data_IF_056730057437
#
_entry.id   IF_056730057437
#
_cell.length_a   1.000
_cell.length_b   1.000
_cell.length_c   1.000
_cell.angle_alpha   90.00
_cell.angle_beta   90.00
_cell.angle_gamma   90.00
#
_symmetry.space_group_name_H-M   'P 1'
#
loop_
_entity.id
_entity.type
_entity.pdbx_description
1 polymer ?
#
# COMPACT_ATOMS: atom_id res chain seq x y z
N UNK A 1 -28.09 23.77 -10.77
CA UNK A 1 -27.26 24.21 -9.65
C UNK A 1 -26.43 23.42 -8.66
N UNK A 2 -25.44 23.24 -9.10
CA UNK A 2 -24.14 22.22 -8.36
C UNK A 2 -24.01 22.86 -6.93
N UNK A 3 -24.39 22.09 -5.78
CA UNK A 3 -23.97 22.44 -4.69
C UNK A 3 -21.91 22.18 -3.90
N UNK A 4 -21.19 22.93 -4.32
CA UNK A 4 -20.07 22.88 -4.47
C UNK A 4 -20.07 22.50 -2.51
N UNK A 5 -19.55 21.63 -2.21
CA UNK A 5 -19.36 20.91 -1.06
C UNK A 5 -18.19 21.58 -0.56
N UNK A 6 -18.01 22.68 -0.23
CA UNK A 6 -16.69 23.50 0.21
C UNK A 6 -16.13 22.98 1.42
N UNK A 7 -15.41 21.71 1.55
CA UNK A 7 -15.35 20.99 2.57
C UNK A 7 -13.74 22.16 3.43
N UNK A 8 -14.55 22.20 4.01
CA UNK A 8 -13.64 23.58 5.00
C UNK A 8 -12.11 22.50 5.99
N UNK A 9 -11.31 23.49 5.45
CA UNK A 9 -9.82 23.09 5.52
C UNK A 9 -8.81 22.98 5.09
N UNK A 10 -9.31 23.47 3.87
CA UNK A 10 -7.89 23.26 2.54
C UNK A 10 -7.40 24.25 2.08
N UNK A 11 -6.42 24.99 2.53
CA UNK A 11 -5.95 26.31 1.49
C UNK A 11 -6.15 26.33 0.06
N UNK A 12 -6.57 27.27 -0.62
CA UNK A 12 -6.25 27.03 -1.49
C UNK A 12 -4.42 27.36 -2.01
N UNK A 13 -4.77 26.82 -3.77
CA UNK A 13 -3.01 26.93 -4.08
C UNK A 13 -2.81 28.19 -4.53
N UNK A 14 -1.66 28.93 -4.11
CA UNK A 14 -1.11 30.20 -4.87
C UNK A 14 -0.55 29.43 -6.61
N UNK A 15 -0.98 30.72 -7.53
CA UNK A 15 -0.66 30.25 -8.85
C UNK A 15 1.32 29.50 -8.83
N UNK A 16 1.91 30.19 -7.89
CA UNK A 16 3.62 29.32 -7.52
C UNK A 16 3.30 28.12 -7.31
N UNK A 17 2.53 27.88 -6.39
CA UNK A 17 2.69 26.28 -5.79
C UNK A 17 1.56 25.37 -7.28
N UNK A 18 0.82 25.96 -7.83
CA UNK A 18 0.24 25.45 -9.08
C UNK A 18 0.67 24.72 -9.82
N UNK A 19 2.06 26.00 -10.15
CA UNK A 19 3.52 25.96 -11.19
C UNK A 19 4.09 24.45 -10.96
N UNK A 20 4.53 24.68 -9.33
CA UNK A 20 5.59 23.86 -8.74
C UNK A 20 4.86 22.35 -8.66
N UNK A 21 3.78 22.46 -8.24
CA UNK A 21 3.01 20.75 -8.67
C UNK A 21 3.18 20.43 -10.13
N UNK A 22 2.66 21.39 -10.79
CA UNK A 22 3.04 20.84 -12.01
C UNK A 22 4.57 20.23 -13.17
N UNK A 23 5.41 21.55 -12.49
CA UNK A 23 6.75 20.98 -12.57
C UNK A 23 7.30 19.95 -12.21
N UNK A 24 7.07 19.40 -11.27
CA UNK A 24 7.55 18.37 -10.06
C UNK A 24 6.39 17.11 -10.83
N UNK A 25 5.44 16.91 -11.10
CA UNK A 25 4.62 15.93 -11.71
C UNK A 25 5.60 15.49 -13.15
N UNK A 26 6.03 16.31 -14.19
CA UNK A 26 7.14 16.32 -15.16
C UNK A 26 8.52 15.83 -15.07
N UNK A 27 8.88 15.80 -13.23
CA UNK A 27 10.33 15.83 -13.22
C UNK A 27 11.12 14.14 -13.86
N UNK A 28 12.06 14.40 -13.72
CA UNK A 28 12.57 13.04 -13.90
C UNK A 28 12.65 12.16 -12.98
N UNK A 29 12.88 12.77 -11.95
CA UNK A 29 12.86 11.64 -10.36
C UNK A 29 11.21 11.01 -10.41
N UNK A 30 11.29 9.36 -10.76
CA UNK A 30 9.86 9.35 -10.39
C UNK A 30 9.33 9.62 -8.68
N UNK A 31 10.15 9.76 -7.80
CA UNK A 31 9.89 9.80 -6.35
C UNK A 31 9.43 11.19 -6.19
N UNK A 32 9.56 11.97 -6.55
CA UNK A 32 9.37 13.99 -6.72
C UNK A 32 8.22 13.75 -7.41
N UNK A 33 8.01 12.90 -8.65
CA UNK A 33 6.50 13.11 -9.17
C UNK A 33 5.69 12.01 -8.61
N UNK A 34 5.80 10.73 -7.82
CA UNK A 34 5.11 10.30 -7.08
C UNK A 34 4.64 11.36 -5.61
N UNK A 35 5.05 11.96 -5.55
CA UNK A 35 4.61 13.19 -4.28
C UNK A 35 4.19 14.32 -4.51
N UNK A 36 4.31 14.75 -5.71
CA UNK A 36 3.49 15.69 -6.53
C UNK A 36 2.17 15.47 -6.88
N UNK A 37 1.76 14.07 -6.97
CA UNK A 37 0.53 13.60 -8.15
C UNK A 37 -0.71 13.43 -6.40
N UNK A 38 0.47 12.83 -5.52
CA UNK A 38 -0.41 12.41 -4.23
C UNK A 38 -0.74 13.76 -3.32
N UNK A 39 0.53 14.82 -3.17
CA UNK A 39 -0.01 16.07 -2.88
C UNK A 39 -1.22 16.95 -3.51
N UNK A 40 -1.52 16.66 -5.00
CA UNK A 40 -2.37 17.17 -5.72
C UNK A 40 -3.47 16.41 -5.60
N UNK A 41 -3.79 15.11 -5.44
CA UNK A 41 -4.71 14.59 -4.66
C UNK A 41 -5.69 15.21 -4.19
N UNK A 42 -4.71 15.55 -2.69
CA UNK A 42 -5.00 15.84 -1.51
C UNK A 42 -5.62 17.43 -2.05
N UNK A 43 -5.36 18.09 -2.64
CA UNK A 43 -5.75 19.88 -3.18
C UNK A 43 -7.01 19.65 -3.80
N UNK A 44 -7.32 18.35 -4.57
CA UNK A 44 -8.45 17.83 -5.41
C UNK A 44 -9.68 17.21 -4.89
N UNK A 45 -9.74 17.12 -3.83
CA UNK A 45 -10.61 17.12 -3.00
C UNK A 45 -10.47 15.46 -2.11
N UNK A 46 -9.29 14.51 -2.32
CA UNK A 46 -9.27 13.14 -2.31
C UNK A 46 -8.81 12.93 -0.52
N UNK A 47 -9.25 11.58 -0.11
CA UNK A 47 -8.88 11.46 1.24
C UNK A 47 -7.41 11.67 1.67
N UNK A 48 -6.87 11.34 2.65
CA UNK A 48 -5.67 11.21 3.11
C UNK A 48 -4.79 9.79 2.15
N UNK A 49 -6.20 8.99 2.81
CA UNK A 49 -6.27 7.78 2.58
C UNK A 49 -5.63 7.12 1.13
N UNK A 50 -6.54 7.67 0.60
CA UNK A 50 -6.13 7.76 -1.26
C UNK A 50 -4.89 8.13 -1.93
N UNK A 51 -5.05 9.40 -1.35
CA UNK A 51 -3.67 10.00 -1.93
C UNK A 51 -2.25 9.15 -1.35
N UNK A 52 -2.21 8.71 0.02
CA UNK A 52 -1.50 6.88 0.60
C UNK A 52 -1.65 6.18 -0.10
N UNK A 53 -2.70 5.61 -0.61
CA UNK A 53 -2.55 4.27 -1.44
C UNK A 53 -1.97 4.20 -3.40
N UNK A 54 -1.80 5.66 -3.16
CA UNK A 54 -1.60 5.69 -4.58
C UNK A 54 0.22 6.25 -4.71
N UNK A 55 0.56 7.08 -3.59
CA UNK A 55 1.88 7.23 -3.45
C UNK A 55 2.73 5.98 -2.57
N UNK A 56 1.87 4.53 -2.33
CA UNK A 56 2.68 3.63 -1.38
C UNK A 56 3.38 3.60 -0.43
N UNK A 57 2.51 5.21 0.99
CA UNK A 57 3.05 5.82 1.71
C UNK A 57 1.75 5.98 2.89
N UNK A 58 2.45 5.80 4.61
CA UNK A 58 1.26 5.95 5.57
C UNK A 58 0.40 7.21 4.67
N UNK A 59 -0.66 7.54 5.55
CA UNK A 59 -1.17 8.53 5.52
C UNK A 59 -0.40 9.55 6.40
N UNK A 60 0.28 9.36 7.64
CA UNK A 60 1.02 10.10 8.28
C UNK A 60 2.20 10.59 7.37
N UNK A 61 2.75 9.90 6.57
CA UNK A 61 3.63 10.59 5.13
C UNK A 61 3.05 11.87 4.50
N UNK A 62 1.45 11.13 4.09
CA UNK A 62 1.17 12.42 3.33
C UNK A 62 0.70 13.67 4.06
N UNK A 63 0.23 13.68 5.08
CA UNK A 63 0.23 14.73 6.08
C UNK A 63 1.51 15.58 5.90
N UNK A 64 2.99 15.12 6.15
CA UNK A 64 4.07 15.67 6.29
C UNK A 64 3.86 16.10 5.22
N UNK A 65 4.23 15.63 3.94
CA UNK A 65 4.43 16.06 2.40
C UNK A 65 3.33 17.33 2.07
N UNK A 66 2.24 17.12 2.65
CA UNK A 66 0.83 18.48 2.62
C UNK A 66 1.84 19.38 3.46
N UNK A 67 1.86 19.66 4.32
CA UNK A 67 2.56 20.50 5.33
C UNK A 67 3.82 21.33 5.10
N UNK A 68 4.65 20.49 4.54
CA UNK A 68 5.76 21.04 3.84
C UNK A 68 6.14 21.84 2.86
N UNK A 69 4.83 21.08 1.91
CA UNK A 69 4.07 22.32 0.50
C UNK A 69 3.79 23.04 0.66
N UNK A 70 3.20 23.44 1.90
CA UNK A 70 2.07 24.41 2.50
C UNK A 70 3.02 25.32 3.26
N UNK A 71 4.32 25.05 3.32
CA UNK A 71 5.17 25.70 4.34
C UNK A 71 6.37 26.26 2.90
N UNK A 72 6.82 25.81 2.76
CA UNK A 72 7.62 26.01 1.33
C UNK A 72 7.08 26.28 -0.14
N UNK A 73 5.90 25.81 -0.51
CA UNK A 73 5.54 26.34 -1.87
C UNK A 73 6.26 24.92 -2.94
N UNK A 74 6.96 24.10 -2.20
CA UNK A 74 7.71 23.33 -3.56
C UNK A 74 7.70 21.90 -2.90
N UNK A 75 7.82 20.80 -3.76
CA UNK A 75 7.36 19.67 -3.49
C UNK A 75 8.24 19.10 -2.67
N UNK A 76 8.22 18.64 -1.35
CA UNK A 76 9.60 18.21 -0.59
C UNK A 76 10.26 16.90 -1.40
N UNK A 77 11.79 17.70 -1.15
CA UNK A 77 12.89 16.95 -1.70
C UNK A 77 13.21 15.54 -0.97
N UNK A 78 13.30 14.37 -1.18
CA UNK A 78 13.74 13.27 -0.12
C UNK A 78 13.78 12.08 -0.69
N UNK A 79 14.43 10.71 -0.30
CA UNK A 79 14.12 9.96 -0.41
C UNK A 79 12.56 9.48 0.30
N UNK A 80 12.02 8.93 -0.88
CA UNK A 80 10.50 8.29 -0.37
C UNK A 80 10.86 7.13 0.55
N UNK A 81 11.38 7.44 1.99
CA UNK A 81 11.28 6.20 2.94
C UNK A 81 9.57 6.03 2.08
N UNK A 82 10.18 5.00 1.66
CA UNK A 82 8.75 3.85 1.60
C UNK A 82 8.76 3.55 2.82
N UNK A 83 7.61 3.96 3.46
CA UNK A 83 6.96 3.19 5.03
C UNK A 83 7.74 2.29 5.25
N UNK A 84 8.64 2.12 5.99
CA UNK A 84 9.17 0.76 6.55
C UNK A 84 8.21 -0.34 6.27
N UNK A 85 8.41 -1.06 5.34
CA UNK A 85 7.79 -2.05 5.57
C UNK A 85 6.76 -2.17 7.55
N UNK A 86 5.44 -2.17 7.33
CA UNK A 86 5.19 -1.68 8.92
C UNK A 86 6.02 -2.76 9.75
N UNK A 87 7.14 -2.75 10.27
CA UNK A 87 8.08 -3.43 10.81
C UNK A 87 7.19 -3.68 11.88
N UNK A 88 6.87 -5.05 11.73
CA UNK A 88 6.39 -5.87 12.47
C UNK A 88 7.18 -5.99 13.20
N UNK A 89 7.60 -5.35 14.76
CA UNK A 89 8.48 -6.08 15.63
C UNK A 89 9.10 -7.21 15.51
N UNK A 90 9.62 -7.42 15.70
CA UNK A 90 10.58 -8.84 15.69
C UNK A 90 9.81 -9.70 16.62
N UNK A 91 8.99 -10.21 16.52
CA UNK A 91 8.37 -10.99 17.40
C UNK A 91 9.37 -11.56 18.37
N UNK A 92 9.11 -10.91 19.73
CA UNK A 92 10.05 -11.22 20.96
C UNK A 92 10.21 -12.87 21.03
N UNK A 93 11.26 -13.92 20.50
CA UNK A 93 11.87 -15.08 20.67
C UNK A 93 12.05 -15.44 18.93
N UNK A 94 13.33 -15.98 19.25
CA UNK A 94 13.61 -16.85 17.50
C UNK A 94 12.25 -17.89 16.93
N UNK A 95 11.62 -18.53 17.93
CA UNK A 95 10.17 -19.25 17.67
C UNK A 95 9.59 -18.40 16.46
N UNK A 96 8.85 -17.37 17.54
CA UNK A 96 7.66 -16.76 16.74
C UNK A 96 8.39 -15.78 15.69
N UNK A 97 9.70 -14.99 15.50
CA UNK A 97 10.12 -14.63 14.24
C UNK A 97 10.17 -15.59 13.08
N UNK A 98 10.12 -17.04 13.35
CA UNK A 98 10.50 -17.80 12.54
C UNK A 98 9.01 -18.40 11.78
N UNK A 99 7.84 -18.29 13.04
CA UNK A 99 6.42 -19.08 12.62
C UNK A 99 6.27 -17.42 11.62
N UNK A 100 6.21 -15.97 12.14
CA UNK A 100 5.81 -15.22 11.36
C UNK A 100 6.11 -15.00 9.90
N UNK A 101 8.06 -15.56 9.74
CA UNK A 101 8.18 -15.26 8.38
C UNK A 101 7.58 -16.59 7.65
N UNK A 102 7.58 -17.89 8.07
CA UNK A 102 6.90 -18.54 7.46
C UNK A 102 5.33 -18.60 7.54
N UNK A 103 4.75 -18.34 7.88
CA UNK A 103 3.18 -17.30 7.61
C UNK A 103 2.93 -16.72 6.70
N UNK A 104 4.03 -15.42 6.79
CA UNK A 104 4.07 -14.68 5.37
C UNK A 104 4.37 -14.80 4.30
N UNK A 105 5.26 -16.18 4.04
CA UNK A 105 5.49 -17.01 2.98
C UNK A 105 4.35 -17.75 2.60
N UNK A 106 3.96 -18.45 3.49
CA UNK A 106 2.99 -19.47 3.00
C UNK A 106 1.26 -18.45 2.65
N UNK A 107 1.09 -17.08 3.29
CA UNK A 107 -0.31 -16.37 2.63
C UNK A 107 0.46 -16.20 1.01
N UNK A 108 1.56 -15.16 1.01
CA UNK A 108 1.89 -14.68 -0.26
C UNK A 108 2.35 -16.32 -1.51
N UNK A 109 2.08 -17.25 -0.94
CA UNK A 109 2.12 -18.13 -1.92
C UNK A 109 0.97 -18.97 -2.28
N UNK A 110 -0.47 -18.97 -1.30
CA UNK A 110 -1.30 -19.08 -1.65
C UNK A 110 -2.18 -18.19 -2.76
N UNK A 111 -1.84 -16.95 -2.38
CA UNK A 111 -2.09 -15.89 -3.36
C UNK A 111 -1.78 -15.87 -4.62
N UNK A 112 -0.41 -16.31 -4.84
CA UNK A 112 -0.12 -16.73 -6.40
C UNK A 112 -0.13 -17.74 -6.90
N UNK A 113 -0.36 -18.40 -6.08
CA UNK A 113 -0.99 -20.18 -6.45
C UNK A 113 -2.53 -20.17 -7.06
N UNK A 114 -3.10 -19.36 -6.68
CA UNK A 114 -5.09 -18.49 -6.91
C UNK A 114 -5.05 -17.87 -8.12
N UNK A 115 -3.60 -16.92 -8.00
CA UNK A 115 -3.58 -16.22 -9.16
C UNK A 115 -3.48 -17.29 -10.85
N UNK A 116 -2.43 -17.91 -10.45
CA UNK A 116 -1.67 -18.31 -11.42
C UNK A 116 -2.46 -19.55 -11.71
N UNK A 117 -3.73 -20.69 -11.23
CA UNK A 117 -4.55 -21.59 -11.61
C UNK A 117 -5.59 -20.43 -12.49
N UNK A 118 -5.70 -18.94 -12.13
CA UNK A 118 -6.77 -18.47 -12.88
C UNK A 118 -5.98 -18.20 -14.35
N UNK A 119 -5.12 -18.16 -14.32
CA UNK A 119 -4.21 -17.76 -15.58
C UNK A 119 -4.11 -15.99 -15.69
N UNK A 120 -4.12 -15.24 -14.50
CA UNK A 120 -4.26 -13.99 -14.16
C UNK A 120 -3.28 -13.07 -14.10
N UNK A 121 -2.60 -12.08 -14.72
CA UNK A 121 -1.50 -11.59 -15.00
C UNK A 121 -2.14 -10.76 -13.33
N UNK A 122 -0.89 -9.89 -12.64
CA UNK A 122 -1.13 -8.94 -11.33
C UNK A 122 -1.94 -7.89 -12.26
N UNK A 123 -1.98 -7.35 -13.50
CA UNK A 123 -2.67 -5.99 -13.57
C UNK A 123 -3.94 -6.93 -13.89
N UNK A 124 -4.46 -7.59 -14.07
CA UNK A 124 -6.02 -8.25 -14.26
C UNK A 124 -6.48 -8.56 -12.42
N UNK A 125 -5.66 -9.26 -11.54
CA UNK A 125 -6.32 -9.06 -9.93
C UNK A 125 -6.32 -7.75 -9.38
N UNK A 126 -5.74 -6.85 -9.95
CA UNK A 126 -5.58 -5.48 -9.45
C UNK A 126 -6.64 -4.80 -9.85
N UNK A 127 -7.20 -5.06 -11.27
CA UNK A 127 -8.20 -4.68 -12.13
C UNK A 127 -9.58 -5.26 -11.15
N UNK A 128 -9.49 -6.34 -11.60
CA UNK A 128 -10.61 -6.80 -10.39
C UNK A 128 -11.25 -6.57 -9.15
N UNK A 129 -9.78 -6.15 -8.58
CA UNK A 129 -10.14 -5.65 -7.22
C UNK A 129 -10.81 -4.58 -6.81
N UNK A 130 -10.44 -3.52 -7.72
CA UNK A 130 -11.27 -2.25 -7.47
C UNK A 130 -10.36 -1.25 -7.32
N UNK A 131 -8.79 -1.82 -6.57
CA UNK A 131 -8.21 -0.90 -6.05
C UNK A 131 -6.71 -0.50 -6.69
N UNK A 132 -6.54 1.12 -6.96
CA UNK A 132 -5.08 1.54 -7.46
C UNK A 132 -4.04 1.41 -7.29
N UNK A 133 -3.53 0.06 -7.07
CA UNK A 133 -2.21 -0.42 -6.39
C UNK A 133 -1.51 -0.69 -7.41
N UNK A 134 -0.15 -0.13 -7.76
CA UNK A 134 0.81 -1.05 -8.72
C UNK A 134 1.15 -2.12 -8.46
N UNK A 135 1.43 -2.89 -9.74
CA UNK A 135 1.92 -4.12 -9.94
C UNK A 135 2.83 -4.73 -9.29
N UNK A 136 3.92 -4.06 -9.24
CA UNK A 136 5.10 -3.88 -8.09
C UNK A 136 4.85 -4.42 -7.19
N UNK A 137 3.65 -3.52 -6.38
CA UNK A 137 3.08 -4.00 -4.80
C UNK A 137 2.77 -5.18 -4.78
N UNK A 138 2.00 -5.66 -5.48
CA UNK A 138 1.83 -7.22 -5.69
C UNK A 138 2.50 -8.20 -5.76
N UNK A 139 3.71 -7.41 -6.73
CA UNK A 139 4.80 -8.32 -6.74
C UNK A 139 5.21 -8.76 -5.24
N UNK A 140 5.58 -7.38 -4.53
CA UNK A 140 6.62 -7.78 -3.63
C UNK A 140 6.08 -8.80 -2.50
N UNK A 141 4.39 -8.60 -2.20
CA UNK A 141 3.31 -8.98 -1.73
C UNK A 141 3.43 -11.17 -1.58
N UNK A 142 3.36 -10.78 -3.34
CA UNK A 142 3.61 -12.18 -3.34
C UNK A 142 4.67 -13.12 -3.35
N UNK A 143 6.20 -12.22 -3.36
CA UNK A 143 6.86 -12.98 -2.60
C UNK A 143 7.74 -13.20 -1.30
N UNK A 144 6.45 -12.22 -0.78
CA UNK A 144 6.71 -12.29 0.94
C UNK A 144 7.49 -11.41 1.56
N UNK A 145 8.36 -10.59 0.54
CA UNK A 145 9.39 -9.46 0.51
C UNK A 145 8.81 -7.91 1.27
N UNK A 146 7.30 -8.02 1.16
CA UNK A 146 6.66 -6.65 2.42
C UNK A 146 5.83 -7.30 3.02
N UNK A 147 5.14 -6.88 4.18
CA UNK A 147 3.95 -7.46 4.89
C UNK A 147 2.80 -6.62 4.30
N UNK A 148 1.67 -7.46 4.23
CA UNK A 148 0.69 -7.33 3.36
C UNK A 148 -0.49 -6.59 4.50
N UNK A 149 -0.84 -5.33 3.87
CA UNK A 149 -1.55 -4.36 5.22
C UNK A 149 -2.86 -5.68 5.02
N UNK A 150 -3.87 -6.16 6.05
CA UNK A 150 -5.11 -6.64 6.32
C UNK A 150 -6.42 -6.20 5.17
N UNK A 151 -6.26 -4.83 5.18
CA UNK A 151 -7.68 -4.87 4.20
C UNK A 151 -7.02 -4.90 2.73
N UNK A 152 -5.68 -4.72 2.25
CA UNK A 152 -5.17 -5.18 0.92
C UNK A 152 -5.33 -7.14 0.72
N UNK A 153 -5.23 -7.43 2.18
CA UNK A 153 -5.26 -9.17 1.97
C UNK A 153 -6.39 -9.43 1.68
N UNK A 154 -7.62 -8.87 2.23
CA UNK A 154 -8.85 -8.72 2.59
C UNK A 154 -9.83 -9.07 0.91
N UNK A 155 -9.19 -7.61 0.31
CA UNK A 155 -9.51 -7.37 -0.94
C UNK A 155 -9.14 -8.28 -2.30
N UNK A 156 -7.74 -8.25 -2.42
CA UNK A 156 -7.02 -9.80 -2.94
C UNK A 156 -7.84 -10.84 -2.86
N UNK A 157 -7.95 -11.32 -1.51
CA UNK A 157 -9.11 -12.34 -1.46
C UNK A 157 -10.08 -12.48 -2.22
N UNK A 158 -11.23 -11.31 -2.19
CA UNK A 158 -12.12 -11.08 -2.50
C UNK A 158 -12.17 -11.13 -4.31
N UNK A 159 -10.93 -10.24 -4.96
CA UNK A 159 -10.99 -10.33 -5.96
C UNK A 159 -10.87 -11.90 -6.72
N UNK A 160 -10.01 -12.53 -5.96
CA UNK A 160 -9.46 -14.11 -6.23
C UNK A 160 -10.53 -14.84 -6.14
N UNK A 161 -12.10 -14.09 -5.28
CA UNK A 161 -12.89 -15.20 -4.74
C UNK A 161 -12.49 -16.11 -4.25
N UNK A 162 -11.40 -16.42 -2.95
CA UNK A 162 -10.87 -16.99 -1.84
C UNK A 162 -12.25 -16.19 -0.67
N UNK A 163 -12.20 -16.89 0.09
CA UNK A 163 -12.59 -16.92 1.82
C UNK A 163 -11.24 -16.28 2.42
N UNK A 164 -11.29 -15.06 3.29
CA UNK A 164 -9.73 -14.47 4.05
C UNK A 164 -9.84 -15.54 5.00
N UNK A 165 -10.81 -16.36 5.72
CA UNK A 165 -10.58 -16.84 7.01
C UNK A 165 -9.99 -18.06 6.85
N UNK A 166 -10.50 -18.65 5.86
CA UNK A 166 -9.61 -20.29 5.68
C UNK A 166 -8.48 -20.05 4.96
N UNK A 167 -8.48 -18.87 4.34
CA UNK A 167 -6.79 -18.59 3.63
C UNK A 167 -5.73 -18.62 5.06
N UNK A 168 -6.17 -17.31 6.04
CA UNK A 168 -5.67 -17.53 7.43
C UNK A 168 -5.55 -18.98 7.98
N UNK A 169 -6.23 -19.68 8.20
CA UNK A 169 -6.34 -21.09 8.85
C UNK A 169 -5.48 -21.82 8.30
N UNK A 170 -6.07 -22.16 6.89
CA UNK A 170 -4.26 -23.01 6.23
C UNK A 170 -3.06 -22.20 6.37
N UNK A 171 -3.36 -21.00 6.05
CA UNK A 171 -1.57 -20.74 6.44
C UNK A 171 -0.99 -21.25 7.96
N UNK A 172 -2.00 -20.93 8.92
CA UNK A 172 -1.82 -20.96 10.32
C UNK A 172 -1.35 -22.39 10.69
N UNK A 173 -2.21 -23.22 10.26
CA UNK A 173 -1.80 -24.77 10.15
C UNK A 173 -0.43 -25.14 9.91
N UNK A 174 -0.16 -24.73 8.58
CA UNK A 174 0.71 -25.12 8.08
C UNK A 174 2.31 -24.31 8.12
N UNK A 175 1.68 -23.29 8.96
CA UNK A 175 3.49 -22.58 9.61
C UNK A 175 3.34 -23.13 10.98
N UNK A 176 2.37 -23.30 11.82
CA UNK A 176 2.94 -23.87 12.86
C UNK A 176 2.77 -25.17 13.27
N UNK A 177 2.58 -26.14 12.00
CA UNK A 177 2.58 -27.71 12.63
C UNK A 177 4.60 -28.14 12.32
N UNK A 178 4.93 -27.00 11.59
CA UNK A 178 6.32 -27.43 11.59
C UNK A 178 7.27 -26.92 12.49
N UNK A 179 6.65 -25.88 13.39
CA UNK A 179 7.60 -25.02 15.04
C UNK A 179 7.06 -25.90 15.88
N UNK A 180 5.91 -27.03 15.56
CA UNK A 180 5.87 -27.73 17.10
C UNK A 180 5.88 -29.01 17.41
N UNK A 181 6.26 -29.69 16.17
CA UNK A 181 6.92 -31.34 16.16
C UNK A 181 5.25 -32.33 16.98
N UNK A 182 4.21 -31.95 16.82
CA UNK A 182 3.19 -32.27 17.68
C UNK A 182 2.45 -33.38 16.46
N UNK A 183 2.29 -34.41 16.70
CA UNK A 183 1.00 -35.11 15.91
C UNK A 183 -0.25 -34.79 16.16
N UNK A 184 -1.18 -34.72 15.36
CA UNK A 184 -2.73 -34.12 15.46
C UNK A 184 -3.16 -35.11 16.42
#
# INVERSE_FOLDING_TARGET
MSHATTHRGRPELSSRQRHALAVAARDADSGKRTRAAAVRRWYEGHSQADAAAVANVSPTTIRRWVRSFQETGTVPSGQTCQAEPPTLHPPRGTVVTAATRRFLATLAAELLAERRSRGWSRAQVLAASGVGYSPAILGHWERGSRAMPLIAFAILCHALGLDPGEVIRRCYDRSFALVRGFPR
#
